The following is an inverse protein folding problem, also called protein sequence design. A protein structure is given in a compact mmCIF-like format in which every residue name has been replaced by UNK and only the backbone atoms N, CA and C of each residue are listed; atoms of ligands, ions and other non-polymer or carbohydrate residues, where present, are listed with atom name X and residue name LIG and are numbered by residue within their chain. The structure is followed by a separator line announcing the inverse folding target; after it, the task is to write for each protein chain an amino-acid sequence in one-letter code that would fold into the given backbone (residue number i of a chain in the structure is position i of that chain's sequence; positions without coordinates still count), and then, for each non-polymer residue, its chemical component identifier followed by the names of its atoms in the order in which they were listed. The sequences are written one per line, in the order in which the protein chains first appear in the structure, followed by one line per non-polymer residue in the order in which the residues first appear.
data_IF_920855268518
#
_entry.id   IF_920855268518
#
_cell.length_a   1.000
_cell.length_b   1.000
_cell.length_c   1.000
_cell.angle_alpha   90.00
_cell.angle_beta   90.00
_cell.angle_gamma   90.00
#
_symmetry.space_group_name_H-M   'P 1'
#
loop_
_entity.id
_entity.type
_entity.pdbx_description
1 polymer ?
#
# COMPACT_ATOMS: atom_id res chain seq x y z
N UNK A 1 -16.50 30.70 8.27
CA UNK A 1 -17.36 29.48 8.04
C UNK A 1 -16.65 28.52 8.12
N UNK A 2 -16.90 28.15 9.66
CA UNK A 2 -15.58 26.82 9.71
C UNK A 2 -16.40 25.73 10.07
N UNK A 3 -15.81 25.30 9.55
CA UNK A 3 -16.57 23.50 9.84
C UNK A 3 -15.93 22.77 10.80
N UNK A 4 -16.14 22.80 11.82
CA UNK A 4 -15.88 21.96 12.61
C UNK A 4 -16.01 20.73 12.12
N UNK A 5 -14.72 19.90 11.70
CA UNK A 5 -15.42 18.30 11.72
C UNK A 5 -14.99 17.77 13.31
N UNK A 6 -15.56 17.36 13.84
CA UNK A 6 -16.16 16.34 15.25
C UNK A 6 -16.10 14.89 14.98
N UNK A 7 -14.86 14.21 14.64
CA UNK A 7 -14.63 13.25 14.47
C UNK A 7 -15.18 12.48 15.79
N UNK A 8 -15.99 11.12 15.50
CA UNK A 8 -16.31 10.58 16.78
C UNK A 8 -15.24 9.64 16.85
N UNK A 9 -14.40 9.55 18.43
CA UNK A 9 -13.15 9.19 18.81
C UNK A 9 -13.46 7.01 18.81
N UNK A 10 -13.93 6.53 18.01
CA UNK A 10 -14.60 5.28 18.28
C UNK A 10 -13.28 4.15 18.80
N UNK A 11 -13.08 4.26 20.30
CA UNK A 11 -12.10 3.14 21.00
C UNK A 11 -13.00 1.38 20.49
N UNK A 12 -11.91 0.87 20.38
CA UNK A 12 -11.88 -0.65 20.57
C UNK A 12 -10.76 -1.51 20.06
N UNK A 13 -10.31 -2.08 21.21
CA UNK A 13 -9.54 -3.53 21.05
C UNK A 13 -8.36 -3.98 19.93
N UNK A 14 -7.53 -3.86 21.02
CA UNK A 14 -5.71 -4.68 20.79
C UNK A 14 -6.24 -6.39 20.99
N UNK A 15 -6.73 -6.97 19.91
CA UNK A 15 -7.33 -7.91 19.25
C UNK A 15 -6.50 -8.63 18.83
N UNK A 16 -5.20 -9.52 18.93
CA UNK A 16 -4.60 -10.63 17.93
C UNK A 16 -5.26 -10.08 16.72
N UNK A 17 -4.27 -9.30 15.71
CA UNK A 17 -4.89 -9.21 14.40
C UNK A 17 -3.86 -10.36 13.48
N UNK A 18 -4.61 -11.27 12.99
CA UNK A 18 -4.23 -11.45 11.42
C UNK A 18 -4.41 -10.79 10.69
N UNK A 19 -3.41 -10.86 9.73
CA UNK A 19 -3.22 -9.48 8.98
C UNK A 19 -4.72 -9.01 8.31
N UNK A 20 -5.93 -9.98 8.16
CA UNK A 20 -7.24 -9.30 7.93
C UNK A 20 -7.88 -8.13 8.75
N UNK A 21 -6.84 -7.61 9.75
CA UNK A 21 -7.57 -6.79 10.07
C UNK A 21 -6.48 -5.72 10.44
N UNK A 22 -5.05 -5.29 9.58
CA UNK A 22 -4.72 -4.55 9.44
C UNK A 22 -4.99 -3.46 8.59
N UNK A 23 -5.11 -4.17 7.17
CA UNK A 23 -5.84 -3.22 6.09
C UNK A 23 -7.10 -2.61 6.22
N UNK A 24 -8.09 -2.78 7.26
CA UNK A 24 -9.17 -2.51 7.63
C UNK A 24 -8.95 -1.89 8.62
N UNK A 25 -7.70 -1.54 9.36
CA UNK A 25 -7.04 -0.23 10.29
C UNK A 25 -6.78 0.82 9.16
N UNK A 26 -6.45 0.91 7.74
CA UNK A 26 -6.30 2.04 7.27
C UNK A 26 -6.83 2.73 6.48
N UNK A 27 -8.40 2.40 6.69
CA UNK A 27 -9.51 3.09 6.90
C UNK A 27 -9.84 4.18 7.49
N UNK A 28 -9.48 5.22 7.56
CA UNK A 28 -9.28 6.32 8.20
C UNK A 28 -10.89 6.81 8.72
N UNK A 29 -11.23 7.09 8.01
CA UNK A 29 -12.93 7.71 7.82
C UNK A 29 -13.50 7.00 7.88
N UNK A 30 -13.58 5.90 8.21
CA UNK A 30 -13.97 4.49 7.75
C UNK A 30 -15.70 4.86 6.81
N UNK A 31 -15.26 5.16 5.85
CA UNK A 31 -16.13 4.95 4.49
C UNK A 31 -16.15 3.24 3.82
N UNK A 32 -15.48 2.68 4.29
CA UNK A 32 -15.36 1.07 4.03
C UNK A 32 -14.97 0.59 2.76
N UNK A 33 -14.06 1.94 2.27
CA UNK A 33 -13.15 1.77 1.19
C UNK A 33 -11.99 1.93 1.53
N UNK A 34 -10.19 1.98 0.84
CA UNK A 34 -9.12 2.85 1.20
C UNK A 34 -9.04 3.70 -0.19
N UNK A 35 -9.07 5.17 0.12
CA UNK A 35 -8.51 5.81 -1.06
C UNK A 35 -7.13 6.13 -1.72
N UNK A 36 -6.29 6.57 -1.99
CA UNK A 36 -4.92 5.91 -2.63
C UNK A 36 -4.10 6.76 -1.39
N UNK A 37 -4.31 7.86 -0.21
CA UNK A 37 -3.25 8.15 0.39
C UNK A 37 -3.83 7.92 1.95
N UNK A 38 -4.68 6.95 2.36
CA UNK A 38 -4.94 5.84 3.43
C UNK A 38 -4.04 4.58 3.02
N UNK A 39 -4.14 4.12 2.06
CA UNK A 39 -3.64 2.86 1.11
C UNK A 39 -2.37 3.43 1.23
N UNK A 40 -1.55 4.34 0.96
CA UNK A 40 -0.35 5.08 1.20
C UNK A 40 0.42 4.85 2.38
N UNK A 41 -0.68 5.34 3.49
CA UNK A 41 -0.19 5.97 4.95
C UNK A 41 -0.21 4.12 5.36
N UNK A 42 -0.98 3.13 5.13
CA UNK A 42 -1.05 2.09 6.10
C UNK A 42 0.17 1.16 5.25
N UNK A 43 0.27 1.47 4.20
CA UNK A 43 1.37 0.43 3.35
C UNK A 43 3.03 0.88 3.99
N UNK A 44 2.53 2.10 3.57
CA UNK A 44 4.25 2.87 4.22
C UNK A 44 4.67 2.37 5.83
N UNK A 45 3.53 2.13 6.21
CA UNK A 45 4.07 1.59 7.86
C UNK A 45 4.51 0.54 7.81
N UNK A 46 4.03 -0.35 6.77
CA UNK A 46 5.12 -1.60 6.59
C UNK A 46 6.04 -1.87 6.52
N UNK A 47 6.99 -0.59 6.81
CA UNK A 47 8.52 -0.38 5.68
C UNK A 47 8.28 -1.26 4.58
N UNK A 48 7.50 -1.82 3.85
CA UNK A 48 8.23 -2.62 2.30
C UNK A 48 9.44 -1.53 1.86
N UNK A 49 8.73 -0.48 1.21
CA UNK A 49 10.04 -0.26 0.52
C UNK A 49 10.96 0.20 1.01
N UNK A 50 10.94 0.47 2.40
CA UNK A 50 12.57 0.66 2.68
C UNK A 50 13.32 -1.17 2.99
N UNK A 51 12.58 -1.65 2.52
CA UNK A 51 13.10 -2.99 2.78
C UNK A 51 13.80 -3.57 1.40
N UNK A 52 13.28 -2.49 0.33
CA UNK A 52 14.28 -2.91 -1.12
C UNK A 52 15.01 -1.73 -1.51
N UNK A 53 14.93 -0.55 -0.66
CA UNK A 53 15.81 0.28 -0.52
C UNK A 53 17.15 0.58 0.24
N UNK A 54 17.84 -0.07 -0.43
CA UNK A 54 19.06 -1.14 0.61
C UNK A 54 20.28 0.15 0.69
N UNK A 55 19.50 1.24 -0.07
CA UNK A 55 21.14 2.23 -0.05
C UNK A 55 20.36 3.58 0.72
N UNK A 56 19.18 3.57 1.19
CA UNK A 56 18.23 4.40 1.43
C UNK A 56 18.03 5.44 1.11
N UNK A 57 18.26 5.88 -0.44
CA UNK A 57 18.23 6.92 -1.50
C UNK A 57 17.01 7.51 -1.60
N UNK A 58 15.68 6.54 -0.71
CA UNK A 58 14.48 6.70 -0.92
C UNK A 58 13.40 6.92 -2.30
N UNK A 59 14.43 6.10 -3.03
CA UNK A 59 14.14 5.81 -4.54
C UNK A 59 14.45 4.30 -5.02
N UNK A 60 13.98 3.52 -5.93
CA UNK A 60 14.32 1.73 -6.16
C UNK A 60 14.87 2.17 -7.24
N UNK A 61 15.86 1.90 -7.51
CA UNK A 61 16.38 1.59 -8.54
C UNK A 61 16.51 0.56 -9.37
N UNK A 62 17.18 0.15 -10.83
CA UNK A 62 16.75 -1.15 -11.21
C UNK A 62 17.60 -2.35 -10.74
N UNK A 63 18.53 -1.84 -10.06
CA UNK A 63 19.49 -3.03 -9.15
C UNK A 63 18.82 -3.38 -8.07
N UNK A 64 18.02 -2.70 -7.28
CA UNK A 64 17.35 -2.51 -5.82
C UNK A 64 15.62 -3.64 -6.65
N UNK A 65 14.96 -2.77 -8.01
CA UNK A 65 14.27 -3.67 -8.17
C UNK A 65 14.66 -5.24 -9.09
N UNK A 66 15.71 -5.49 -9.41
CA UNK A 66 16.10 -6.54 -9.88
C UNK A 66 16.30 -7.89 -8.80
N UNK A 67 16.81 -7.28 -7.15
CA UNK A 67 17.27 -7.91 -6.43
C UNK A 67 15.85 -8.44 -5.18
N UNK A 68 14.40 -8.48 -5.73
CA UNK A 68 13.40 -8.34 -5.27
C UNK A 68 12.01 -8.06 -5.09
N UNK A 69 11.85 -7.73 -6.10
CA UNK A 69 10.44 -6.72 -6.91
C UNK A 69 9.60 -7.08 -7.68
N UNK A 70 11.18 -7.98 -9.09
CA UNK A 70 10.16 -8.77 -10.12
C UNK A 70 9.12 -9.43 -10.18
N UNK A 71 8.79 -10.43 -8.64
CA UNK A 71 7.54 -10.78 -8.58
C UNK A 71 6.25 -9.75 -8.62
N UNK A 72 6.61 -8.51 -8.20
CA UNK A 72 5.69 -7.55 -7.98
C UNK A 72 5.21 -6.65 -9.18
N UNK A 73 6.36 -7.24 -9.60
CA UNK A 73 6.25 -6.10 -11.42
C UNK A 73 7.38 -5.83 -12.41
N UNK A 74 7.48 -5.37 -13.90
CA UNK A 74 8.47 -5.26 -14.04
C UNK A 74 8.71 -3.54 -14.19
N UNK A 75 9.99 -3.45 -13.90
CA UNK A 75 10.48 -2.21 -13.45
C UNK A 75 10.22 -0.85 -13.73
N UNK A 76 10.04 -1.13 -15.44
CA UNK A 76 9.72 -0.30 -16.56
C UNK A 76 7.88 0.13 -16.40
N UNK A 77 7.03 -0.82 -15.81
CA UNK A 77 5.86 -0.58 -15.65
C UNK A 77 6.11 0.26 -14.46
N UNK A 78 7.01 0.52 -13.76
CA UNK A 78 6.89 0.80 -12.06
C UNK A 78 7.11 2.72 -12.50
N UNK A 79 8.04 3.03 -13.06
CA UNK A 79 8.31 4.35 -13.44
C UNK A 79 7.95 5.07 -14.32
N UNK A 80 6.59 5.38 -13.67
CA UNK A 80 5.51 6.22 -14.40
C UNK A 80 6.01 7.88 -15.55
N UNK A 81 7.38 8.10 -14.58
CA UNK A 81 7.61 9.91 -15.32
C UNK A 81 8.70 9.54 -15.96
N UNK A 82 9.48 8.20 -15.94
CA UNK A 82 10.26 7.89 -16.91
C UNK A 82 11.66 8.59 -16.74
N UNK A 83 11.97 8.66 -15.44
CA UNK A 83 13.54 9.87 -14.90
C UNK A 83 14.41 8.13 -14.79
N UNK A 84 13.94 7.29 -14.47
CA UNK A 84 15.18 6.07 -14.42
C UNK A 84 15.26 5.59 -13.05
N UNK A 85 14.25 5.86 -11.93
CA UNK A 85 13.90 5.42 -10.54
C UNK A 85 12.77 5.75 -10.34
N UNK A 86 12.33 4.41 -8.92
CA UNK A 86 11.02 4.58 -8.79
C UNK A 86 10.67 5.22 -7.53
N UNK A 87 10.29 6.15 -7.12
CA UNK A 87 9.86 6.28 -5.91
C UNK A 87 8.96 6.40 -5.08
N UNK A 88 9.07 6.33 -3.81
CA UNK A 88 7.95 5.63 -3.20
C UNK A 88 6.32 6.11 -3.51
N UNK A 89 6.27 7.26 -3.80
CA UNK A 89 5.02 7.56 -4.88
C UNK A 89 4.54 6.68 -5.67
N UNK A 90 5.21 6.65 -6.54
CA UNK A 90 5.25 5.54 -8.04
C UNK A 90 4.87 4.06 -7.34
N UNK A 91 5.61 3.85 -6.40
CA UNK A 91 5.76 2.24 -6.01
C UNK A 91 4.56 1.76 -5.54
N UNK A 92 3.92 2.98 -4.70
CA UNK A 92 2.40 3.01 -3.71
C UNK A 92 1.17 3.33 -5.01
N UNK A 93 1.38 4.20 -5.95
CA UNK A 93 0.76 4.18 -7.13
C UNK A 93 0.03 3.20 -8.28
N UNK A 94 1.23 2.57 -7.95
CA UNK A 94 1.38 1.37 -9.15
C UNK A 94 0.50 -0.05 -8.35
N UNK A 95 1.09 -0.13 -6.62
CA UNK A 95 0.52 -1.23 -6.48
C UNK A 95 -0.90 -1.09 -5.24
N UNK A 96 -1.21 0.01 -5.09
CA UNK A 96 -3.03 0.70 -5.32
C UNK A 96 -3.69 0.15 -6.50
N UNK A 97 -2.94 0.65 -7.91
CA UNK A 97 -3.41 0.70 -9.08
C UNK A 97 -3.63 -1.62 -9.17
N UNK A 98 -2.86 -2.46 -8.67
CA UNK A 98 -2.62 -3.49 -8.78
C UNK A 98 -3.53 -4.04 -7.48
N UNK A 99 -4.82 -3.66 -7.12
CA UNK A 99 -5.26 -4.26 -5.82
C UNK A 99 -6.59 -3.57 -6.35
N UNK A 100 -6.90 -2.25 -6.94
CA UNK A 100 -7.77 -1.43 -7.67
C UNK A 100 -7.84 -2.45 -9.22
N UNK A 101 -8.66 -3.41 -8.81
CA UNK A 101 -8.62 -4.39 -10.27
C UNK A 101 -10.20 -3.78 -10.99
N UNK A 102 -11.01 -3.02 -10.14
CA UNK A 102 -12.01 -2.92 -11.11
C UNK A 102 -11.72 -0.98 -11.47
N UNK A 103 -10.92 -0.05 -11.22
CA UNK A 103 -10.72 1.22 -11.18
C UNK A 103 -11.64 1.75 -10.82
N UNK A 104 -12.16 1.86 -9.72
CA UNK A 104 -12.97 2.85 -9.37
C UNK A 104 -12.34 3.61 -8.25
N UNK A 105 -10.90 3.91 -8.26
CA UNK A 105 -10.08 5.07 -7.78
C UNK A 105 -9.48 4.25 -6.08
N UNK A 106 -11.22 3.75 -5.76
CA UNK A 106 -11.12 2.81 -3.98
C UNK A 106 -10.36 1.50 -3.99
N UNK A 107 -9.71 0.70 -3.18
CA UNK A 107 -9.64 -0.45 -2.95
C UNK A 107 -10.53 -0.84 -1.94
N UNK A 108 -11.62 -1.82 -2.69
CA UNK A 108 -13.37 -2.15 -2.27
C UNK A 108 -12.89 -3.63 -1.10
N UNK A 109 -14.29 -3.84 -0.17
CA UNK A 109 -13.92 -4.68 0.83
C UNK A 109 -13.48 -5.93 -0.29
N UNK A 110 -13.78 -6.17 -1.52
CA UNK A 110 -13.33 -7.48 -2.23
C UNK A 110 -12.31 -7.12 -2.45
N UNK A 111 -11.88 -6.08 -2.98
CA UNK A 111 -10.09 -5.66 -3.14
C UNK A 111 -9.21 -6.04 -1.90
N UNK A 112 -10.14 -5.66 -1.03
CA UNK A 112 -9.31 -5.11 0.32
C UNK A 112 -8.78 -6.83 0.93
N UNK A 113 -9.59 -7.75 0.40
CA UNK A 113 -9.39 -8.99 0.88
C UNK A 113 -8.18 -9.51 0.14
N UNK A 114 -8.11 -9.11 -1.14
CA UNK A 114 -6.78 -9.70 -1.63
C UNK A 114 -5.58 -8.92 -1.46
N UNK A 115 -5.36 -7.95 -0.94
CA UNK A 115 -4.78 -7.05 -0.39
C UNK A 115 -4.41 -7.83 1.14
N UNK A 116 -5.33 -8.51 2.07
CA UNK A 116 -4.88 -8.86 3.27
C UNK A 116 -4.16 -10.20 2.96
N UNK A 117 -4.83 -10.84 1.59
CA UNK A 117 -4.19 -12.29 1.44
C UNK A 117 -2.75 -11.96 0.96
N UNK A 118 -2.12 -11.40 0.11
CA UNK A 118 -0.94 -11.26 -0.47
C UNK A 118 -0.15 -10.56 1.11
N UNK A 119 -0.89 -10.22 2.13
CA UNK A 119 -0.11 -9.78 3.43
C UNK A 119 0.02 -11.04 4.39
N UNK A 120 -0.80 -11.78 4.10
CA UNK A 120 -0.87 -12.52 4.67
C UNK A 120 0.08 -14.13 5.00
N UNK A 121 0.01 -14.51 3.75
CA UNK A 121 1.09 -15.19 3.65
C UNK A 121 2.60 -14.69 3.31
N UNK A 122 3.29 -15.07 4.28
CA UNK A 122 4.87 -14.65 4.58
C UNK A 122 5.26 -13.29 4.43
N UNK A 123 4.02 -12.00 3.48
CA UNK A 123 4.28 -10.80 3.33
C UNK A 123 4.70 -10.68 2.49
N UNK A 124 3.71 -10.57 1.07
CA UNK A 124 3.76 -9.50 -0.27
C UNK A 124 4.93 -10.38 -1.18
N UNK A 125 5.59 -11.45 -1.05
CA UNK A 125 6.44 -11.97 -2.48
C UNK A 125 6.49 -12.92 -1.75
N UNK A 126 5.25 -14.28 -1.36
CA UNK A 126 5.47 -15.41 -1.44
C UNK A 126 4.97 -16.18 -2.36
N UNK A 127 4.81 -16.02 -3.82
CA UNK A 127 4.07 -16.60 -4.73
C UNK A 127 4.96 -16.23 -6.21
#
# INVERSE_FOLDING_TARGET
MTIKLTMPAALFAIALAGPALAVAQWDVDADGTLNPEEFVSGFASMATFSKFDVDSSGTLDATEWDSGLTEIGEYGNMDLNGDGVVDEAEYNALLFNRYDTNGSGTIETEEMAQVEADLAEDGMLSR
#
